data_IF_410424984121
#
_entry.id   IF_410424984121
#
_cell.length_a   1.000
_cell.length_b   1.000
_cell.length_c   1.000
_cell.angle_alpha   90.00
_cell.angle_beta   90.00
_cell.angle_gamma   90.00
#
_symmetry.space_group_name_H-M   'P 1'
#
loop_
_entity.id
_entity.type
_entity.pdbx_description
1 polymer ?
#
# COMPACT_ATOMS: atom_id res chain seq x y z
N UNK A 1 9.61 -23.37 -9.06
CA UNK A 1 9.10 -21.93 -8.00
C UNK A 1 8.01 -21.54 -9.02
N UNK A 2 6.30 -22.29 -7.97
CA UNK A 2 5.51 -20.52 -8.99
C UNK A 2 5.44 -19.97 -7.87
N UNK A 3 5.67 -18.69 -8.57
CA UNK A 3 5.56 -17.14 -8.36
C UNK A 3 4.13 -16.99 -8.74
N UNK A 4 2.95 -17.25 -7.32
CA UNK A 4 1.56 -16.90 -7.76
C UNK A 4 1.53 -15.45 -7.78
N UNK A 5 1.34 -14.53 -8.04
CA UNK A 5 1.56 -12.93 -8.19
C UNK A 5 -0.34 -12.44 -8.31
N UNK A 6 -0.87 -12.27 -7.20
CA UNK A 6 -2.20 -11.69 -7.93
C UNK A 6 -2.01 -10.16 -7.21
N UNK A 7 -2.41 -9.49 -8.22
CA UNK A 7 -2.24 -7.98 -8.29
C UNK A 7 -4.01 -7.30 -8.28
N UNK A 8 -4.80 -6.81 -7.14
CA UNK A 8 -5.55 -6.43 -7.02
C UNK A 8 -5.98 -4.77 -7.14
N UNK A 9 -6.98 -4.73 -8.39
CA UNK A 9 -7.18 -3.58 -8.60
C UNK A 9 -8.44 -3.22 -7.73
N UNK A 10 -8.29 -2.00 -7.03
CA UNK A 10 -9.49 -1.74 -5.64
C UNK A 10 -10.39 -0.76 -6.78
N UNK A 11 -10.50 -0.73 -7.90
CA UNK A 11 -11.92 -0.18 -7.95
C UNK A 11 -12.54 -1.32 -8.65
N UNK A 12 -12.18 -2.18 -8.89
CA UNK A 12 -13.26 -3.31 -9.34
C UNK A 12 -14.21 -3.44 -8.38
N UNK A 13 -15.39 -3.29 -9.19
CA UNK A 13 -16.89 -3.16 -9.10
C UNK A 13 -17.25 -4.54 -8.05
N UNK A 14 -16.32 -5.57 -8.36
CA UNK A 14 -16.68 -6.62 -7.68
C UNK A 14 -16.33 -6.41 -6.15
N UNK A 15 -15.89 -6.42 -5.46
CA UNK A 15 -15.18 -5.57 -4.48
C UNK A 15 -16.54 -5.56 -3.53
N UNK A 16 -17.31 -4.55 -4.21
CA UNK A 16 -18.35 -4.29 -3.79
C UNK A 16 -18.03 -2.93 -2.75
N UNK A 17 -17.04 -2.25 -2.76
CA UNK A 17 -16.62 -1.41 -1.77
C UNK A 17 -16.49 0.07 -2.36
N UNK A 18 -17.50 0.73 -2.21
CA UNK A 18 -17.61 2.15 -3.00
C UNK A 18 -17.23 3.60 -1.63
N UNK A 19 -16.20 2.49 -0.80
CA UNK A 19 -15.40 4.13 -0.11
C UNK A 19 -14.63 4.54 -0.63
N UNK A 20 -14.77 5.97 -0.28
CA UNK A 20 -14.37 7.10 -0.88
C UNK A 20 -12.61 7.13 -1.08
N UNK A 21 -12.05 6.83 0.21
CA UNK A 21 -10.68 6.71 0.93
C UNK A 21 -9.89 5.65 1.24
N UNK A 22 -9.84 4.82 0.03
CA UNK A 22 -8.84 3.79 0.44
C UNK A 22 -7.80 3.82 -0.96
N UNK A 23 -6.39 3.51 -0.84
CA UNK A 23 -5.54 3.29 -1.93
C UNK A 23 -6.23 2.99 -2.47
N UNK A 24 -4.97 2.75 -3.88
CA UNK A 24 -5.56 2.67 -5.52
C UNK A 24 -4.97 1.25 -5.49
N UNK A 25 -4.39 0.12 -5.33
CA UNK A 25 -4.06 -1.33 -5.55
C UNK A 25 -3.74 -2.20 -4.27
N UNK A 26 -4.11 -3.27 -4.23
CA UNK A 26 -3.75 -3.92 -3.65
C UNK A 26 -3.02 -4.91 -4.05
N UNK A 27 -1.56 -5.17 -4.06
CA UNK A 27 -0.44 -6.56 -4.43
C UNK A 27 -0.51 -7.49 -3.29
N UNK A 28 -0.61 -8.88 -3.52
CA UNK A 28 -0.23 -10.20 -2.79
C UNK A 28 0.59 -10.88 -3.70
N UNK A 29 1.90 -10.82 -3.35
CA UNK A 29 2.91 -11.73 -3.86
C UNK A 29 3.56 -12.91 -3.09
N UNK A 30 3.66 -14.42 -3.32
CA UNK A 30 3.98 -15.03 -2.38
C UNK A 30 5.16 -16.17 -3.37
N UNK A 31 6.20 -16.23 -2.35
CA UNK A 31 7.64 -17.17 -2.59
C UNK A 31 7.13 -18.28 -1.87
N UNK A 32 8.09 -19.31 -1.72
CA UNK A 32 8.04 -20.06 -0.69
C UNK A 32 8.09 -19.82 0.71
N UNK A 33 8.97 -19.08 0.44
CA UNK A 33 9.32 -18.62 1.83
C UNK A 33 8.48 -17.29 2.75
N UNK A 34 7.96 -16.41 2.22
CA UNK A 34 7.30 -15.59 2.20
C UNK A 34 6.21 -14.85 1.55
N UNK A 35 5.08 -14.03 2.49
CA UNK A 35 4.03 -13.77 1.35
C UNK A 35 4.01 -12.08 1.70
N UNK A 36 4.52 -11.32 0.51
CA UNK A 36 4.68 -10.41 0.19
C UNK A 36 3.24 -9.23 0.29
N UNK A 37 3.12 -8.53 0.54
CA UNK A 37 2.00 -7.65 0.55
C UNK A 37 1.93 -6.50 0.46
N UNK A 38 2.17 -5.50 -0.90
CA UNK A 38 1.47 -4.00 -0.77
C UNK A 38 0.26 -3.02 -1.09
N UNK A 39 0.27 -2.11 -0.08
CA UNK A 39 -1.08 -0.98 -0.66
C UNK A 39 -0.29 -0.09 -1.33
N UNK A 40 -1.00 -0.06 -2.05
CA UNK A 40 -0.38 1.23 -3.48
C UNK A 40 -1.19 2.16 -3.60
N UNK A 41 -1.08 3.45 -3.51
CA UNK A 41 -1.32 4.83 -3.55
C UNK A 41 -0.74 5.34 -4.86
N UNK A 42 -1.21 5.25 -5.53
CA UNK A 42 -0.51 6.29 -6.75
C UNK A 42 -0.96 7.81 -7.08
N UNK A 43 0.07 8.61 -6.81
CA UNK A 43 0.06 10.22 -7.46
C UNK A 43 0.39 10.58 -8.47
N UNK A 44 -0.19 10.67 -9.83
CA UNK A 44 0.23 11.09 -10.78
C UNK A 44 0.71 12.74 -11.06
N UNK A 45 -0.09 13.26 -10.37
CA UNK A 45 0.01 15.14 -10.13
C UNK A 45 0.88 15.25 -8.89
N UNK A 46 1.01 16.35 -8.55
CA UNK A 46 1.70 16.87 -7.17
C UNK A 46 1.08 16.51 -5.77
N UNK A 47 1.44 15.63 -4.89
CA UNK A 47 1.31 15.64 -3.62
C UNK A 47 0.61 16.60 -2.80
N UNK A 48 -0.23 16.92 -2.22
CA UNK A 48 -0.50 17.76 -1.77
C UNK A 48 -0.75 17.82 -0.06
N UNK A 49 -1.16 16.46 0.22
CA UNK A 49 -1.50 16.06 1.54
C UNK A 49 -1.01 15.15 2.06
N UNK A 50 0.11 15.17 2.92
CA UNK A 50 0.66 13.71 3.63
C UNK A 50 -0.71 12.59 4.71
N UNK A 51 -1.50 13.35 5.05
CA UNK A 51 -2.67 13.45 5.97
C UNK A 51 -3.46 11.98 4.97
N UNK A 52 -3.92 12.89 3.72
CA UNK A 52 -5.10 12.18 3.16
C UNK A 52 -3.99 10.58 2.25
N UNK A 53 -3.16 11.12 2.09
CA UNK A 53 -2.01 8.86 1.55
C UNK A 53 -2.16 8.33 2.59
N UNK A 54 -1.79 8.84 3.91
CA UNK A 54 -1.66 7.75 4.92
C UNK A 54 -3.48 7.20 5.36
N UNK A 55 -4.33 8.60 5.06
CA UNK A 55 -5.63 8.16 5.10
C UNK A 55 -5.99 6.99 4.08
N UNK A 56 -5.77 6.92 3.04
CA UNK A 56 -5.87 6.35 1.86
C UNK A 56 -5.89 4.91 2.04
N UNK A 57 -4.13 4.96 2.40
CA UNK A 57 -3.47 3.69 2.80
C UNK A 57 -4.17 3.19 3.26
N UNK A 58 -4.80 3.43 4.98
CA UNK A 58 -4.65 2.57 5.63
C UNK A 58 -6.40 2.22 5.69
N UNK A 59 -7.36 2.88 5.52
CA UNK A 59 -8.33 2.68 4.68
C UNK A 59 -8.54 1.52 3.63
N UNK A 60 -7.26 1.63 2.84
CA UNK A 60 -6.63 -0.10 1.93
C UNK A 60 -6.50 -1.10 2.65
N UNK A 61 -6.34 -0.80 4.11
CA UNK A 61 -6.08 -2.06 5.20
C UNK A 61 -7.76 -2.13 5.58
N UNK A 62 -7.96 -1.26 6.41
CA UNK A 62 -9.66 -1.32 7.06
C UNK A 62 -10.49 -2.42 6.13
N UNK A 63 -10.38 -1.60 5.16
CA UNK A 63 -11.85 -2.49 4.05
C UNK A 63 -11.35 -3.59 3.24
N UNK A 64 -10.07 -3.90 2.92
CA UNK A 64 -9.54 -4.76 2.02
C UNK A 64 -8.31 -5.88 2.53
N UNK A 65 -7.41 -5.26 2.97
CA UNK A 65 -5.94 -5.99 3.65
C UNK A 65 -6.33 -6.86 4.78
N UNK A 66 -6.78 -6.33 5.78
CA UNK A 66 -7.19 -6.86 6.71
C UNK A 66 -8.02 -8.16 6.36
N UNK A 67 -9.31 -8.39 5.62
CA UNK A 67 -10.36 -9.28 5.14
C UNK A 67 -9.36 -10.47 4.33
N UNK A 68 -8.53 -9.99 3.67
CA UNK A 68 -8.07 -10.96 2.69
C UNK A 68 -6.22 -11.61 3.09
N UNK A 69 -6.09 -10.84 4.40
CA UNK A 69 -4.67 -11.97 5.25
C UNK A 69 -5.33 -11.74 6.41
N UNK A 70 -5.40 -13.16 6.86
CA UNK A 70 -5.10 -13.46 8.07
C UNK A 70 -4.51 -12.48 9.00
N UNK A 71 -4.99 -12.19 10.40
CA UNK A 71 -3.86 -12.10 11.64
C UNK A 71 -2.66 -13.09 12.20
N UNK A 72 -3.21 -14.30 11.71
CA UNK A 72 -2.19 -15.28 11.95
C UNK A 72 -1.24 -15.62 10.78
N UNK A 73 -1.48 -14.72 9.73
CA UNK A 73 -0.75 -15.06 7.90
C UNK A 73 0.80 -14.09 8.72
N UNK A 74 2.06 -14.75 8.63
CA UNK A 74 3.44 -14.09 8.41
C UNK A 74 3.03 -13.34 7.12
N UNK A 75 3.25 -12.23 7.38
CA UNK A 75 3.77 -11.39 5.95
C UNK A 75 4.38 -10.33 5.87
N UNK A 76 5.06 -10.01 4.64
CA UNK A 76 5.68 -8.18 5.10
C UNK A 76 5.00 -7.61 4.17
N UNK A 77 4.41 -6.51 4.69
CA UNK A 77 3.35 -5.53 4.59
C UNK A 77 4.33 -3.95 4.20
N UNK A 78 4.13 -3.56 3.22
CA UNK A 78 4.57 -2.07 3.20
C UNK A 78 3.39 -1.45 2.65
N UNK A 79 3.23 -0.01 3.24
CA UNK A 79 2.25 0.34 2.62
C UNK A 79 3.11 1.46 1.65
N UNK A 80 2.95 1.73 0.52
CA UNK A 80 3.69 2.54 -0.79
C UNK A 80 3.19 3.66 -1.14
N UNK A 81 3.85 4.92 -1.52
CA UNK A 81 2.78 5.75 -2.23
C UNK A 81 3.62 5.67 -3.77
N UNK A 82 3.39 5.74 -4.21
CA UNK A 82 4.14 5.84 -5.71
C UNK A 82 3.56 7.49 -6.16
N UNK A 83 4.48 7.89 -6.28
CA UNK A 83 4.14 9.11 -6.89
C UNK A 83 5.38 10.07 -8.01
N UNK A 84 4.79 10.71 -8.74
CA UNK A 84 5.78 11.92 -9.76
C UNK A 84 7.00 13.10 -9.05
N UNK A 85 5.91 13.86 -8.44
CA UNK A 85 6.14 15.16 -8.07
C UNK A 85 5.88 15.21 -6.40
N UNK A 86 7.04 15.75 -5.75
CA UNK A 86 6.62 15.62 -4.17
C UNK A 86 7.32 17.37 -3.96
N UNK A 87 6.69 17.86 -3.03
CA UNK A 87 7.24 19.28 -1.71
C UNK A 87 8.41 18.21 -0.70
N UNK A 88 9.38 18.56 -0.51
CA UNK A 88 10.56 18.51 0.39
C UNK A 88 9.46 18.33 1.43
N UNK A 89 8.52 19.62 2.02
CA UNK A 89 8.01 19.20 3.27
C UNK A 89 7.25 18.34 3.38
N UNK A 90 6.06 18.01 2.10
CA UNK A 90 5.48 16.34 2.44
C UNK A 90 5.87 15.65 2.53
N UNK A 91 7.11 15.17 1.61
CA UNK A 91 8.29 13.99 2.19
C UNK A 91 8.43 14.09 3.32
N UNK A 92 8.86 14.94 4.05
CA UNK A 92 9.14 14.98 5.34
C UNK A 92 8.32 14.52 6.22
N UNK A 93 6.71 14.92 6.07
CA UNK A 93 5.76 14.75 6.77
C UNK A 93 5.58 13.08 6.88
N UNK A 94 5.46 12.91 5.56
CA UNK A 94 5.07 11.37 5.10
C UNK A 94 6.04 10.40 5.75
N UNK A 95 7.37 10.55 6.13
CA UNK A 95 8.39 9.54 6.53
C UNK A 95 7.48 9.54 8.53
N UNK A 96 7.51 10.72 8.25
CA UNK A 96 6.48 10.02 9.82
C UNK A 96 5.27 9.39 10.39
N UNK A 97 4.64 8.95 9.02
CA UNK A 97 3.35 8.73 9.06
C UNK A 97 3.75 7.06 9.05
N UNK A 98 2.72 6.29 9.44
CA UNK A 98 2.42 4.89 9.47
C UNK A 98 1.28 4.43 9.24
N UNK A 99 1.14 3.08 9.15
CA UNK A 99 -0.35 2.46 8.22
C UNK A 99 -0.29 1.50 9.12
N UNK A 100 -1.19 1.09 9.69
CA UNK A 100 -1.37 -0.43 10.50
C UNK A 100 -2.33 -1.79 9.85
N UNK A 101 -1.28 -2.34 10.35
CA UNK A 101 -2.10 -3.99 9.71
C UNK A 101 -2.21 -4.71 10.93
N UNK A 102 -3.07 -5.33 11.57
CA UNK A 102 -3.24 -6.35 12.32
C UNK A 102 -2.20 -5.79 13.65
N UNK A 103 -2.34 -4.33 14.27
CA UNK A 103 -1.24 -4.27 15.36
C UNK A 103 -0.24 -3.72 15.18
N UNK A 104 0.73 -4.01 13.77
CA UNK A 104 1.81 -3.75 13.17
C UNK A 104 1.51 -2.48 12.81
N UNK A 105 2.72 -1.56 12.68
CA UNK A 105 2.76 -0.20 12.25
C UNK A 105 3.61 -0.46 11.53
N UNK A 106 3.77 0.12 10.05
CA UNK A 106 4.68 0.27 9.04
C UNK A 106 4.87 1.64 8.15
N UNK A 107 6.10 2.15 8.09
CA UNK A 107 5.87 3.05 7.78
C UNK A 107 5.50 3.36 5.84
N UNK A 108 5.29 4.35 5.53
CA UNK A 108 5.05 4.57 4.13
C UNK A 108 5.99 5.10 3.50
N UNK A 109 6.32 3.96 2.52
CA UNK A 109 7.49 3.71 1.55
C UNK A 109 7.08 4.52 0.30
N UNK A 110 8.16 5.15 -0.10
CA UNK A 110 8.06 6.41 -0.91
C UNK A 110 9.24 6.01 -2.17
N UNK A 111 8.08 5.97 -3.40
CA UNK A 111 8.30 5.38 -4.51
C UNK A 111 8.53 6.51 -5.85
N UNK A 112 9.40 6.57 -6.99
CA UNK A 112 9.04 7.42 -7.98
C UNK A 112 8.06 6.40 -9.00
N UNK A 113 7.31 7.19 -9.35
CA UNK A 113 6.01 6.46 -10.86
C UNK A 113 7.47 5.63 -11.76
N UNK A 114 6.84 4.49 -12.28
CA UNK A 114 7.83 3.68 -12.87
C UNK A 114 9.01 3.02 -12.04
N UNK A 115 9.22 3.05 -11.07
CA UNK A 115 10.22 2.30 -10.34
C UNK A 115 9.59 0.57 -9.82
N UNK A 116 10.89 -0.48 -9.31
CA UNK A 116 9.90 -1.70 -9.20
C UNK A 116 9.59 -1.80 -7.69
N UNK A 117 8.03 -2.53 -7.78
CA UNK A 117 7.57 -2.50 -6.85
C UNK A 117 8.44 -3.36 -5.71
N UNK A 118 9.36 -4.18 -5.97
CA UNK A 118 9.84 -5.55 -5.23
C UNK A 118 11.17 -4.65 -4.89
N UNK A 119 11.31 -3.15 -4.80
CA UNK A 119 12.53 -2.63 -4.39
C UNK A 119 11.92 -1.80 -2.82
N UNK A 120 10.73 -1.95 -2.55
CA UNK A 120 10.00 -1.60 -1.26
C UNK A 120 10.18 -2.83 -0.33
N UNK A 121 11.02 -4.06 -0.64
CA UNK A 121 10.76 -5.21 -0.20
C UNK A 121 11.93 -5.66 0.24
N UNK A 122 12.92 -5.04 0.21
CA UNK A 122 14.44 -5.39 0.02
C UNK A 122 14.98 -4.77 1.41
#
# INVERSE_FOLDING_TARGET
MTAHRLAIDLNCKELGSKHKKRCDYLFIGQTDATIYVALIELKGGRVDSATDVAKQLQGGVDHLAAKLIPSNVACQFRPVLAYRTMHKHIRDQLRGKTVQLHGRKEPIKLVDCGSKLMDVFA
#
